data_IF_386662303166
#
_entry.id   IF_386662303166
#
_cell.length_a   1.000
_cell.length_b   1.000
_cell.length_c   1.000
_cell.angle_alpha   90.00
_cell.angle_beta   90.00
_cell.angle_gamma   90.00
#
_symmetry.space_group_name_H-M   'P 1'
#
loop_
_entity.id
_entity.type
_entity.pdbx_description
1 polymer ?
#
# COMPACT_ATOMS: atom_id res chain seq x y z
N UNK A 1 -20.63 0.20 -24.55
CA UNK A 1 -21.20 -0.33 -23.42
C UNK A 1 -20.58 -1.29 -22.85
N UNK A 2 -19.10 -0.07 -21.98
CA UNK A 2 -17.83 -1.34 -21.84
C UNK A 2 -18.24 -1.81 -20.55
N UNK A 3 -17.97 -2.63 -19.80
CA UNK A 3 -18.20 -3.72 -18.67
C UNK A 3 -16.84 -3.69 -18.58
N UNK A 4 -16.92 -2.49 -17.58
CA UNK A 4 -15.62 -2.35 -17.14
C UNK A 4 -15.24 -3.83 -15.56
N UNK A 5 -14.59 -4.95 -16.03
CA UNK A 5 -14.82 -6.09 -15.29
C UNK A 5 -13.67 -5.43 -13.79
N UNK A 6 -14.67 -5.11 -12.87
CA UNK A 6 -14.15 -5.09 -11.75
C UNK A 6 -13.22 -6.57 -11.49
N UNK A 7 -11.81 -6.70 -11.22
CA UNK A 7 -11.54 -7.99 -10.80
C UNK A 7 -12.17 -8.52 -9.74
N UNK A 8 -12.77 -9.86 -9.66
CA UNK A 8 -13.25 -9.89 -8.56
C UNK A 8 -12.50 -9.89 -7.24
N UNK A 9 -12.65 -9.52 -6.21
CA UNK A 9 -12.02 -9.29 -5.20
C UNK A 9 -11.48 -10.77 -4.53
N UNK A 10 -11.82 -11.64 -5.23
CA UNK A 10 -11.05 -12.95 -4.99
C UNK A 10 -10.17 -13.59 -5.93
N UNK A 11 -9.32 -12.42 -7.03
CA UNK A 11 -8.38 -13.41 -7.19
C UNK A 11 -7.35 -12.46 -7.09
N UNK A 12 -6.88 -11.53 -5.81
CA UNK A 12 -5.76 -10.86 -5.48
C UNK A 12 -5.61 -11.01 -4.28
N UNK A 13 -4.23 -10.81 -3.47
CA UNK A 13 -3.82 -11.00 -2.55
C UNK A 13 -4.04 -9.65 -1.88
N UNK A 14 -4.55 -9.05 -0.51
CA UNK A 14 -4.94 -7.74 0.54
C UNK A 14 -3.97 -7.66 0.99
N UNK A 15 -3.56 -6.43 0.64
CA UNK A 15 -2.21 -5.70 1.56
C UNK A 15 -3.08 -4.42 2.36
N UNK A 16 -2.98 -4.75 3.74
CA UNK A 16 -3.31 -3.82 4.16
C UNK A 16 -2.55 -2.70 5.15
N UNK A 17 -2.64 -1.37 4.91
CA UNK A 17 -1.99 -0.73 5.99
C UNK A 17 -2.60 -0.05 7.03
N UNK A 18 -1.71 0.49 8.11
CA UNK A 18 -1.83 1.51 8.68
C UNK A 18 -0.93 2.49 9.03
N UNK A 19 -1.26 3.41 8.55
CA UNK A 19 -0.40 4.63 9.48
C UNK A 19 -0.53 4.72 10.62
N UNK A 20 1.14 4.95 11.40
CA UNK A 20 1.90 4.74 12.58
C UNK A 20 2.11 6.29 13.05
N UNK A 21 1.76 7.56 12.62
CA UNK A 21 2.00 8.19 12.59
C UNK A 21 3.28 8.70 11.92
N UNK A 22 4.31 9.58 11.51
CA UNK A 22 5.88 9.94 10.58
C UNK A 22 5.34 11.56 10.54
N UNK A 23 7.15 11.63 9.50
CA UNK A 23 7.42 12.91 9.25
C UNK A 23 5.79 13.49 8.22
N UNK A 24 5.35 15.09 8.33
CA UNK A 24 4.52 15.57 7.26
C UNK A 24 5.36 16.33 6.09
N UNK A 25 6.21 15.99 6.76
CA UNK A 25 7.25 16.75 5.66
C UNK A 25 7.77 15.64 4.48
N UNK A 26 7.43 14.24 4.44
CA UNK A 26 8.12 13.30 4.33
C UNK A 26 6.60 12.52 3.04
N UNK A 27 7.26 11.90 1.79
CA UNK A 27 6.02 11.31 0.92
C UNK A 27 6.72 9.60 0.99
N UNK A 28 5.63 8.90 1.90
CA UNK A 28 5.55 6.91 1.67
C UNK A 28 5.00 6.77 0.42
N UNK A 29 5.77 6.19 -0.41
CA UNK A 29 5.09 5.21 -1.35
C UNK A 29 5.53 3.63 -0.72
N UNK A 30 4.40 3.23 -1.13
CA UNK A 30 4.31 1.32 -0.88
C UNK A 30 3.74 0.69 -2.04
N UNK A 31 4.40 -0.25 -2.31
CA UNK A 31 4.21 -1.00 -3.26
C UNK A 31 4.05 -2.58 -3.32
N UNK A 32 4.15 -3.26 -4.13
CA UNK A 32 4.19 -4.52 -4.06
C UNK A 32 5.12 -5.05 -5.51
N UNK A 33 6.17 -6.24 -5.19
CA UNK A 33 7.04 -6.98 -6.60
C UNK A 33 7.13 -8.11 -6.22
N UNK A 34 7.10 -8.88 -7.02
CA UNK A 34 7.12 -9.94 -6.91
C UNK A 34 8.95 -10.72 -6.69
N UNK A 35 9.19 -11.64 -6.91
CA UNK A 35 10.72 -12.55 -6.41
C UNK A 35 11.76 -12.06 -7.32
N UNK A 36 11.21 -11.58 -8.66
CA UNK A 36 12.39 -11.15 -9.77
C UNK A 36 12.10 -9.71 -9.56
N UNK A 37 11.65 -8.86 -8.43
CA UNK A 37 11.71 -7.19 -8.87
C UNK A 37 10.43 -6.87 -10.04
N UNK A 38 9.32 -7.51 -10.30
CA UNK A 38 8.43 -7.07 -10.96
C UNK A 38 7.34 -6.28 -10.68
N UNK A 39 6.84 -5.37 -11.06
CA UNK A 39 5.83 -4.47 -9.83
C UNK A 39 4.92 -5.18 -10.71
N UNK A 40 3.87 -5.78 -9.05
CA UNK A 40 2.94 -6.50 -9.24
C UNK A 40 1.43 -5.75 -8.11
N UNK A 41 1.80 -4.86 -7.96
CA UNK A 41 0.55 -3.90 -7.34
C UNK A 41 -0.66 -3.57 -8.26
N UNK A 42 -1.43 -3.72 -8.12
CA UNK A 42 -2.79 -3.39 -8.70
C UNK A 42 -3.54 -2.18 -8.80
N UNK A 43 -3.39 -1.24 -9.47
CA UNK A 43 -3.64 0.58 -9.95
C UNK A 43 -4.95 0.13 -10.73
N UNK A 44 -6.31 0.33 -10.12
CA UNK A 44 -7.62 0.40 -11.00
C UNK A 44 -7.57 1.43 -12.48
N UNK A 45 -8.20 1.34 -13.58
CA UNK A 45 -7.24 1.89 -14.73
C UNK A 45 -8.39 2.96 -14.83
N UNK A 46 -9.20 3.84 -13.06
CA UNK A 46 -10.64 4.64 -13.44
C UNK A 46 -9.26 5.77 -12.49
N UNK A 47 -8.22 5.47 -11.63
CA UNK A 47 -7.73 6.42 -10.85
C UNK A 47 -6.76 7.68 -11.70
N UNK A 48 -6.92 8.78 -11.41
CA UNK A 48 -6.39 10.03 -12.34
C UNK A 48 -5.46 10.08 -12.39
N UNK A 49 -4.08 8.67 -11.78
CA UNK A 49 -2.61 9.83 -11.92
C UNK A 49 -2.52 8.17 -12.57
N UNK A 50 -2.52 7.46 -13.73
CA UNK A 50 -2.66 6.58 -14.38
C UNK A 50 -1.47 5.98 -14.98
N UNK A 51 -0.17 6.58 -14.67
CA UNK A 51 1.11 6.36 -14.95
C UNK A 51 2.05 6.52 -13.67
N UNK A 52 1.64 6.38 -12.07
CA UNK A 52 2.67 6.37 -11.07
C UNK A 52 2.13 4.81 -10.89
N UNK A 53 3.01 3.96 -11.34
CA UNK A 53 2.78 2.63 -10.53
C UNK A 53 2.10 2.40 -8.91
N UNK A 54 2.22 3.36 -8.15
CA UNK A 54 2.07 2.93 -7.18
C UNK A 54 1.40 4.29 -6.63
N UNK A 55 0.86 4.38 -5.23
CA UNK A 55 0.21 5.64 -4.23
C UNK A 55 1.46 5.99 -3.52
N UNK A 56 1.45 7.46 -3.46
CA UNK A 56 2.47 7.62 -2.49
C UNK A 56 1.17 8.93 -1.43
N UNK A 57 1.56 8.90 -0.31
CA UNK A 57 1.01 9.81 0.79
C UNK A 57 2.01 10.33 1.95
N UNK A 58 1.43 10.93 2.13
CA UNK A 58 1.89 11.79 3.03
C UNK A 58 2.26 11.13 4.39
N UNK A 59 4.00 10.71 4.86
CA UNK A 59 4.05 9.46 6.10
C UNK A 59 3.39 9.95 6.91
N UNK A 60 2.85 11.46 7.20
CA UNK A 60 2.31 11.29 8.69
C UNK A 60 0.40 10.89 8.40
N UNK A 61 -0.01 10.70 7.66
CA UNK A 61 -1.51 10.51 6.86
C UNK A 61 -1.71 10.31 5.70
N UNK A 62 -3.16 9.15 6.37
CA UNK A 62 -3.58 8.61 4.35
C UNK A 62 -4.69 9.25 4.25
N UNK A 63 -4.47 10.58 4.84
CA UNK A 63 -6.08 11.24 4.12
C UNK A 63 -5.97 12.32 3.10
N UNK A 64 -7.04 12.22 1.85
CA UNK A 64 -7.23 12.26 0.70
C UNK A 64 -6.71 11.27 0.10
N UNK A 65 -6.50 10.40 0.73
CA UNK A 65 -5.94 9.54 -0.35
C UNK A 65 -7.40 8.34 -1.60
N UNK A 66 -8.71 8.55 -0.74
CA UNK A 66 -9.56 8.50 -1.50
C UNK A 66 -9.82 9.47 -2.72
N UNK A 67 -9.51 10.77 -2.54
CA UNK A 67 -9.58 11.71 -3.99
C UNK A 67 -8.22 11.31 -5.23
N UNK A 68 -7.67 10.49 -4.87
CA UNK A 68 -6.74 9.94 -5.56
C UNK A 68 -7.54 8.14 -5.93
N UNK A 69 -8.57 8.17 -5.55
CA UNK A 69 -9.35 6.54 -6.25
C UNK A 69 -8.43 5.43 -5.32
N UNK A 70 -8.21 5.27 -4.46
CA UNK A 70 -7.09 4.87 -3.34
C UNK A 70 -8.81 3.97 -2.65
N UNK A 71 -8.40 2.71 -1.69
CA UNK A 71 -10.13 2.24 -0.89
C UNK A 71 -9.30 2.47 0.39
N UNK A 72 -9.68 3.70 0.75
CA UNK A 72 -9.73 3.73 2.59
C UNK A 72 -10.45 4.37 3.26
N UNK A 73 -10.84 3.02 4.14
CA UNK A 73 -11.50 3.12 5.06
C UNK A 73 -11.09 3.11 6.22
N UNK A 74 -11.90 3.56 7.25
CA UNK A 74 -11.70 3.33 9.06
C UNK A 74 -9.79 3.62 8.98
N UNK A 75 -9.19 4.86 8.60
CA UNK A 75 -7.79 4.58 8.40
C UNK A 75 -6.76 3.52 8.02
N UNK A 76 -7.73 2.52 7.59
CA UNK A 76 -6.84 1.59 6.49
C UNK A 76 -6.80 1.44 5.02
N UNK A 77 -5.95 1.85 5.16
CA UNK A 77 -5.65 2.10 2.78
C UNK A 77 -5.11 0.51 2.99
N UNK A 78 -6.11 0.06 1.38
CA UNK A 78 -6.40 -1.25 1.00
C UNK A 78 -5.17 -1.20 -0.48
N UNK A 79 -4.57 -2.09 -0.36
CA UNK A 79 -4.09 -2.52 -1.61
C UNK A 79 -4.26 -3.84 -2.44
N UNK A 80 -3.90 -4.10 -3.18
CA UNK A 80 -4.18 -5.85 -4.03
C UNK A 80 -2.78 -5.88 -4.51
N UNK A 81 -2.59 -6.90 -4.74
CA UNK A 81 -1.50 -7.52 -5.85
C UNK A 81 -2.39 -7.78 -6.77
N UNK A 82 -1.58 -8.26 -8.23
CA UNK A 82 -2.45 -8.40 -9.83
C UNK A 82 -2.94 -9.51 -9.81
N UNK A 83 -2.70 -10.61 -8.72
CA UNK A 83 -3.24 -11.99 -8.84
C UNK A 83 -2.55 -12.27 -7.33
N UNK A 84 -3.49 -14.08 -6.95
CA UNK A 84 -3.43 -14.45 -5.40
C UNK A 84 -2.73 -15.74 -5.54
N UNK A 85 -1.74 -15.84 -6.52
CA UNK A 85 -0.56 -16.94 -6.78
C UNK A 85 0.58 -16.50 -6.93
N UNK A 86 0.74 -15.34 -6.97
CA UNK A 86 2.54 -15.10 -7.46
C UNK A 86 2.72 -14.45 -5.59
N UNK A 87 3.78 -15.13 -5.67
CA UNK A 87 4.52 -14.67 -4.15
C UNK A 87 5.10 -13.22 -4.31
N UNK A 88 4.65 -12.70 -3.43
CA UNK A 88 5.23 -11.07 -3.15
C UNK A 88 6.04 -10.72 -1.77
N UNK A 89 6.16 -9.34 -1.88
CA UNK A 89 7.21 -8.75 -1.24
C UNK A 89 6.27 -7.41 -1.38
N UNK A 90 6.47 -6.12 0.09
CA UNK A 90 6.06 -5.36 0.43
C UNK A 90 7.10 -3.96 0.85
N UNK A 91 7.26 -3.27 -0.42
CA UNK A 91 8.20 -2.54 -0.69
C UNK A 91 7.62 -1.18 0.22
N UNK A 92 8.25 -0.22 0.74
CA UNK A 92 7.80 1.06 1.26
C UNK A 92 9.35 1.80 1.03
N UNK A 93 9.22 3.15 0.11
CA UNK A 93 9.90 4.25 0.41
C UNK A 93 9.49 5.42 0.40
N UNK A 94 10.75 5.72 0.94
CA UNK A 94 10.54 7.69 2.30
C UNK A 94 11.43 8.12 1.48
N UNK A 95 10.88 9.28 1.02
CA UNK A 95 11.30 10.74 0.49
C UNK A 95 11.38 11.92 0.99
N UNK A 96 12.31 12.69 1.26
CA UNK A 96 12.34 13.58 2.15
C UNK A 96 13.50 14.70 1.49
N UNK A 97 12.76 16.35 1.90
CA UNK A 97 14.17 16.98 1.62
C UNK A 97 15.90 16.55 1.25
N UNK A 98 15.87 16.13 0.29
CA UNK A 98 17.31 15.72 -0.12
C UNK A 98 17.74 14.57 0.22
N UNK A 99 16.85 13.07 0.76
CA UNK A 99 17.22 12.19 1.55
C UNK A 99 16.19 11.13 0.62
N UNK A 100 16.63 9.58 0.04
CA UNK A 100 15.67 8.19 0.10
C UNK A 100 15.85 7.44 0.98
N UNK A 101 14.91 6.83 1.76
CA UNK A 101 15.32 5.70 2.37
C UNK A 101 14.16 4.85 1.78
N UNK A 102 14.16 3.54 1.96
CA UNK A 102 13.69 1.79 1.79
C UNK A 102 14.00 1.16 2.57
N UNK A 103 12.76 -0.14 3.06
CA UNK A 103 12.97 -1.27 3.41
C UNK A 103 11.59 -1.95 2.74
N UNK A 104 11.60 -3.05 2.77
CA UNK A 104 10.85 -4.34 2.72
C UNK A 104 10.70 -5.35 2.99
N UNK A 105 9.46 -6.10 3.07
CA UNK A 105 8.78 -7.15 3.94
C UNK A 105 8.42 -8.12 2.73
N UNK A 106 8.57 -9.35 2.81
CA UNK A 106 8.20 -10.06 1.86
C UNK A 106 8.23 -11.59 2.04
N UNK A 107 8.11 -12.58 1.00
CA UNK A 107 8.03 -13.77 0.79
C UNK A 107 6.49 -14.42 0.96
N UNK A 108 5.38 -13.56 0.86
CA UNK A 108 3.89 -13.89 1.36
C UNK A 108 3.29 -14.55 0.34
N UNK A 109 2.54 -14.93 0.45
CA UNK A 109 1.17 -15.64 -0.58
C UNK A 109 -0.08 -16.14 0.27
N UNK A 110 -0.35 -14.79 1.12
CA UNK A 110 -1.42 -14.79 1.69
C UNK A 110 -1.41 -12.70 1.44
N UNK A 111 -2.91 -13.01 2.58
CA UNK A 111 -3.10 -11.43 2.68
C UNK A 111 -2.45 -10.93 4.07
N UNK A 112 -1.85 -9.43 3.98
CA UNK A 112 -1.09 -9.40 4.97
C UNK A 112 -1.73 -7.97 5.47
N UNK A 113 -0.94 -7.48 6.50
CA UNK A 113 -1.46 -6.25 7.01
C UNK A 113 0.14 -5.30 7.43
N UNK A 114 0.37 -4.09 7.14
CA UNK A 114 1.23 -3.54 7.66
C UNK A 114 1.37 -2.16 8.55
N UNK A 115 1.91 -1.93 9.56
CA UNK A 115 2.20 -0.55 9.81
C UNK A 115 3.59 0.11 9.15
N UNK A 116 3.19 1.06 8.92
CA UNK A 116 3.55 2.24 8.08
C UNK A 116 4.79 3.19 8.46
N UNK A 117 5.36 3.66 8.81
CA UNK A 117 6.12 4.22 9.83
C UNK A 117 7.12 5.04 8.53
N UNK A 118 7.12 6.44 8.17
CA UNK A 118 7.89 7.21 7.86
C UNK A 118 8.73 8.41 8.02
N UNK A 119 10.00 7.96 8.60
CA UNK A 119 10.78 9.25 9.47
C UNK A 119 10.96 10.26 8.28
N UNK A 120 11.52 11.64 9.44
CA UNK A 120 12.46 12.74 8.71
C UNK A 120 13.65 12.72 8.00
N UNK A 121 14.13 11.84 8.95
CA UNK A 121 15.91 11.54 8.22
C UNK A 121 16.19 9.72 8.02
N UNK A 122 16.40 9.06 7.03
CA UNK A 122 16.57 7.60 7.21
C UNK A 122 15.70 6.76 8.10
N UNK A 123 14.58 6.75 7.98
CA UNK A 123 13.37 6.38 8.76
C UNK A 123 12.58 5.34 7.62
N UNK A 124 12.32 4.41 6.95
CA UNK A 124 11.59 3.84 6.54
C UNK A 124 11.30 2.30 7.24
N UNK A 125 9.67 2.35 7.79
CA UNK A 125 9.52 1.09 8.80
C UNK A 125 8.30 0.64 8.12
N UNK A 126 8.55 -1.05 7.62
CA UNK A 126 7.04 -1.53 7.66
C UNK A 126 6.93 -2.81 8.53
N UNK A 127 6.37 -2.49 9.33
CA UNK A 127 6.15 -3.72 10.48
C UNK A 127 5.01 -4.89 10.71
N UNK A 128 4.71 -5.80 9.77
CA UNK A 128 3.79 -6.92 9.99
C UNK A 128 3.06 -6.80 11.20
N UNK A 129 1.67 -6.50 10.95
CA UNK A 129 0.41 -6.65 11.84
C UNK A 129 -0.32 -7.74 12.00
N UNK A 130 -1.31 -8.18 12.59
CA UNK A 130 -2.22 -9.02 11.88
C UNK A 130 -3.19 -8.56 11.30
N UNK A 131 -3.10 -9.49 10.22
CA UNK A 131 -4.40 -9.27 9.02
C UNK A 131 -5.98 -8.86 9.63
N UNK A 132 -6.06 -9.89 10.40
CA UNK A 132 -7.89 -10.04 11.22
C UNK A 132 -7.76 -8.27 11.99
N UNK A 133 -6.68 -7.97 12.89
CA UNK A 133 -7.06 -6.94 13.24
C UNK A 133 -7.19 -5.69 12.16
N UNK A 134 -6.60 -5.37 11.21
CA UNK A 134 -6.77 -4.41 10.65
C UNK A 134 -7.80 -4.93 9.74
N UNK A 135 -8.21 -5.88 9.13
CA UNK A 135 -9.82 -5.76 8.75
C UNK A 135 -10.56 -5.74 9.44
N UNK A 136 -10.49 -5.68 10.81
CA UNK A 136 -11.71 -5.59 11.80
C UNK A 136 -12.15 -4.50 11.99
N UNK A 137 -10.63 -3.52 11.69
CA UNK A 137 -10.68 -2.23 11.90
C UNK A 137 -11.04 -1.45 10.73
N UNK A 138 -10.82 -1.86 9.30
CA UNK A 138 -11.39 -1.23 8.38
C UNK A 138 -12.89 -1.49 7.33
N UNK A 139 -13.37 -2.77 7.89
CA UNK A 139 -14.82 -3.02 8.49
C UNK A 139 -15.84 -2.73 9.34
N UNK A 140 -15.03 -1.97 10.34
CA UNK A 140 -15.87 -1.52 11.23
C UNK A 140 -16.77 -0.09 10.85
N UNK A 141 -17.96 -0.32 11.60
CA UNK A 141 -19.07 0.64 10.88
C UNK A 141 -19.01 2.10 11.93
#
# INVERSE_FOLDING_TARGET
MNIIALMPATEAYEVLLRNWGGYSGASCCVWQEDSQHNFITFIPPNVPLKNNAYYCFSCATFDGMEKWGADLRNGILTYHTIDNTTTYWVDLGVTNPGDYTDTNEGGYNKDTCFHVYGGPVNEAELTEAPYEECQKIRDSK
#
